data_IF_023422529238
#
_entry.id   IF_023422529238
#
_cell.length_a   1.000
_cell.length_b   1.000
_cell.length_c   1.000
_cell.angle_alpha   90.00
_cell.angle_beta   90.00
_cell.angle_gamma   90.00
#
_symmetry.space_group_name_H-M   'P 1'
#
loop_
_entity.id
_entity.type
_entity.pdbx_description
1 polymer ?
#
# COMPACT_ATOMS: atom_id res chain seq x y z
N UNK A 1 -17.25 -3.51 -3.26
CA UNK A 1 -15.43 -3.10 -3.28
C UNK A 1 -14.92 -3.56 -1.82
N UNK A 2 -15.55 -3.55 -0.60
CA UNK A 2 -14.64 -4.08 0.81
C UNK A 2 -14.38 -5.86 0.89
N UNK A 3 -15.44 -6.27 0.06
CA UNK A 3 -15.32 -7.73 0.15
C UNK A 3 -13.88 -8.34 -1.20
N UNK A 4 -13.68 -7.19 -2.01
CA UNK A 4 -12.64 -7.71 -2.84
C UNK A 4 -11.19 -7.62 -2.17
N UNK A 5 -11.37 -6.08 -1.81
CA UNK A 5 -10.03 -5.86 -1.03
C UNK A 5 -9.77 -6.95 0.17
N UNK A 6 -10.34 -7.35 0.56
CA UNK A 6 -10.23 -8.62 1.75
C UNK A 6 -9.39 -9.76 1.43
N UNK A 7 -9.88 -10.06 0.19
CA UNK A 7 -9.47 -11.59 -0.50
C UNK A 7 -7.77 -11.69 -0.88
N UNK A 8 -7.50 -12.47 -0.61
CA UNK A 8 -5.76 -12.88 -0.84
C UNK A 8 -5.65 -12.81 -2.55
N UNK A 9 -4.73 -11.57 -2.40
CA UNK A 9 -4.48 -10.88 -3.72
C UNK A 9 -3.73 -9.79 -4.05
N UNK A 10 -2.44 -10.14 -4.83
CA UNK A 10 -1.25 -9.24 -4.54
C UNK A 10 -1.86 -8.12 -5.56
N UNK A 11 -1.30 -7.00 -5.55
CA UNK A 11 -1.60 -5.62 -6.29
C UNK A 11 0.01 -5.01 -7.01
N UNK A 12 -0.40 -3.89 -7.74
CA UNK A 12 1.03 -3.52 -8.02
C UNK A 12 0.49 -1.94 -7.37
N UNK A 13 1.85 -1.28 -6.87
CA UNK A 13 1.74 -0.13 -6.09
C UNK A 13 2.98 0.79 -7.37
N UNK A 14 1.86 1.83 -7.91
CA UNK A 14 3.04 2.98 -8.26
C UNK A 14 3.23 4.20 -7.88
N UNK A 15 4.35 4.36 -7.51
CA UNK A 15 5.01 5.18 -6.84
C UNK A 15 5.90 6.09 -8.01
N UNK A 16 6.39 7.61 -8.13
CA UNK A 16 7.30 8.00 -8.69
C UNK A 16 8.30 8.00 -7.90
N UNK A 17 9.39 8.38 -9.02
CA UNK A 17 10.59 8.58 -8.88
C UNK A 17 11.02 9.93 -8.98
N UNK A 18 12.47 10.29 -8.49
CA UNK A 18 13.07 12.05 -8.06
C UNK A 18 12.57 12.45 -8.98
N UNK A 19 12.62 11.90 -10.68
CA UNK A 19 12.66 12.46 -11.82
C UNK A 19 11.11 12.67 -12.99
N UNK A 20 9.83 12.31 -11.88
CA UNK A 20 8.80 12.43 -11.93
C UNK A 20 8.33 11.11 -12.73
N UNK A 21 9.29 9.74 -13.08
CA UNK A 21 8.52 8.55 -13.92
C UNK A 21 8.49 7.56 -12.74
N UNK A 22 7.34 6.70 -13.26
CA UNK A 22 6.77 6.07 -12.39
C UNK A 22 7.54 4.87 -12.31
N UNK A 23 7.51 4.15 -10.72
CA UNK A 23 7.84 2.82 -10.81
C UNK A 23 7.06 1.90 -10.24
N UNK A 24 6.76 0.17 -10.69
CA UNK A 24 5.45 -0.16 -10.20
C UNK A 24 6.32 -1.60 -9.79
N UNK A 25 5.50 -2.08 -9.44
CA UNK A 25 6.14 -3.06 -8.08
C UNK A 25 4.79 -3.55 -7.60
N UNK A 26 5.03 -5.16 -7.60
CA UNK A 26 4.18 -5.84 -6.89
C UNK A 26 3.99 -5.67 -5.27
N UNK A 27 2.87 -6.41 -4.83
CA UNK A 27 2.74 -5.15 -3.47
C UNK A 27 2.05 -6.54 -2.50
N UNK A 28 1.69 -6.46 -1.60
CA UNK A 28 0.73 -7.20 -0.34
C UNK A 28 0.15 -5.93 0.19
N UNK A 29 -0.82 -5.19 0.48
CA UNK A 29 -1.67 -4.16 1.09
C UNK A 29 -2.74 -4.83 1.91
N UNK A 30 -2.89 -3.88 3.10
CA UNK A 30 -4.02 -3.62 3.40
C UNK A 30 -4.92 -2.37 3.49
N UNK A 31 -6.18 -2.15 3.35
CA UNK A 31 -7.05 -1.24 3.20
C UNK A 31 -7.58 -0.72 4.62
N UNK A 32 -8.20 0.50 5.30
CA UNK A 32 -8.77 0.88 6.67
C UNK A 32 -9.39 1.74 5.85
N UNK A 33 -10.99 0.96 5.98
CA UNK A 33 -11.72 1.82 5.34
C UNK A 33 -12.68 2.45 6.28
N UNK A 34 -12.49 2.45 7.66
CA UNK A 34 -12.78 3.73 8.58
C UNK A 34 -11.45 4.93 8.33
N UNK A 35 -10.69 4.77 7.96
CA UNK A 35 -9.55 6.07 7.71
C UNK A 35 -8.76 6.18 6.30
N UNK A 36 -9.64 5.61 5.28
CA UNK A 36 -9.37 5.40 3.87
C UNK A 36 -7.93 5.30 3.91
N UNK A 37 -7.47 5.05 4.42
CA UNK A 37 -5.99 4.59 4.05
C UNK A 37 -5.20 3.22 3.63
N UNK A 38 -4.53 2.97 2.57
CA UNK A 38 -3.95 2.15 2.22
C UNK A 38 -2.57 1.78 2.81
N UNK A 39 -2.06 0.56 3.18
CA UNK A 39 -0.97 0.50 3.78
C UNK A 39 -0.32 -0.79 3.41
N UNK A 40 1.11 -0.35 3.01
CA UNK A 40 2.19 -1.57 2.49
C UNK A 40 3.57 -1.78 3.53
N UNK A 41 3.83 -2.85 4.32
CA UNK A 41 5.21 -3.04 4.75
C UNK A 41 5.99 -2.72 4.28
N UNK A 42 6.76 -2.61 4.31
CA UNK A 42 8.37 -2.65 3.60
C UNK A 42 9.69 -2.08 4.77
N UNK A 43 10.77 -2.46 3.90
CA UNK A 43 12.39 -2.01 4.52
C UNK A 43 12.97 -0.68 4.59
N UNK A 44 13.79 -0.04 4.72
CA UNK A 44 13.91 1.62 4.34
C UNK A 44 14.92 1.66 3.46
N UNK A 45 15.34 0.66 2.93
CA UNK A 45 16.47 0.31 1.59
C UNK A 45 15.43 0.44 0.51
N UNK A 46 14.16 -0.21 0.17
CA UNK A 46 13.35 0.24 -1.12
C UNK A 46 12.94 1.25 -1.54
N UNK A 47 13.18 0.61 -3.08
CA UNK A 47 12.83 1.92 -3.74
C UNK A 47 11.59 2.57 -3.79
N UNK A 48 10.31 1.99 -3.18
CA UNK A 48 9.07 2.30 -2.99
C UNK A 48 9.22 3.22 -1.67
N UNK A 49 9.63 2.77 -0.84
CA UNK A 49 9.53 3.46 0.38
C UNK A 49 10.16 5.01 0.43
N UNK A 50 11.59 5.18 -0.51
CA UNK A 50 12.28 6.02 -0.82
C UNK A 50 11.47 7.11 -1.42
N UNK A 51 10.98 6.69 -2.67
CA UNK A 51 9.55 7.15 -3.44
C UNK A 51 8.54 7.97 -2.95
N UNK A 52 8.07 7.05 -1.82
CA UNK A 52 6.92 7.48 -0.45
C UNK A 52 7.00 8.24 0.54
N UNK A 53 8.43 8.88 1.31
CA UNK A 53 9.27 9.56 1.70
C UNK A 53 9.49 10.93 1.02
N UNK A 54 9.41 11.07 -0.33
CA UNK A 54 9.57 12.53 -0.90
C UNK A 54 7.85 12.93 -1.22
N UNK A 55 6.99 11.90 -0.89
CA UNK A 55 5.12 12.12 -0.69
C UNK A 55 4.97 12.58 -2.31
N UNK A 56 3.82 13.08 -2.96
CA UNK A 56 2.93 12.97 -3.93
C UNK A 56 2.18 12.17 -3.88
N UNK A 57 2.12 11.53 -5.74
CA UNK A 57 0.67 10.55 -5.55
C UNK A 57 1.35 9.32 -5.88
N UNK A 58 0.50 8.29 -5.21
CA UNK A 58 0.58 7.04 -5.28
C UNK A 58 -0.96 6.04 -6.04
N UNK A 59 -0.53 5.19 -6.68
CA UNK A 59 -1.83 3.99 -6.60
C UNK A 59 -1.42 2.97 -6.22
N UNK A 60 -2.09 1.85 -5.54
CA UNK A 60 -2.29 0.74 -5.55
C UNK A 60 -3.56 0.04 -6.46
N UNK A 61 -3.20 -0.99 -7.40
CA UNK A 61 -4.56 -1.21 -8.00
C UNK A 61 -4.27 -2.79 -8.43
N UNK A 62 -5.55 -3.35 -8.53
CA UNK A 62 -5.49 -4.64 -7.83
C UNK A 62 -6.66 -5.29 -9.40
N UNK A 63 -6.25 -6.43 -9.93
CA UNK A 63 -7.11 -6.90 -11.48
C UNK A 63 -7.51 -8.06 -11.03
N UNK A 64 -8.63 -9.25 -10.80
CA UNK A 64 -8.76 -10.44 -10.96
C UNK A 64 -9.84 -10.44 -12.04
N UNK A 65 -9.86 -11.33 -13.22
CA UNK A 65 -11.05 -11.40 -14.04
C UNK A 65 -11.09 -10.00 -14.21
N UNK A 66 -12.97 -9.92 -14.53
CA UNK A 66 -13.39 -8.35 -14.78
C UNK A 66 -13.63 -7.33 -13.95
N UNK A 67 -13.19 -7.63 -12.54
CA UNK A 67 -12.91 -7.16 -11.42
C UNK A 67 -12.08 -6.33 -11.44
N UNK A 68 -11.95 -4.98 -10.92
CA UNK A 68 -10.65 -4.17 -10.70
C UNK A 68 -10.91 -3.14 -9.68
N UNK A 69 -9.78 -2.63 -9.37
CA UNK A 69 -9.47 -1.45 -8.40
C UNK A 69 -8.46 -0.98 -8.05
N UNK A 70 -9.07 0.61 -8.25
CA UNK A 70 -7.36 1.53 -7.98
C UNK A 70 -7.69 2.47 -7.00
N UNK A 71 -7.13 2.88 -6.19
CA UNK A 71 -7.01 3.39 -4.94
C UNK A 71 -5.58 4.29 -4.97
N UNK A 72 -6.18 5.66 -5.56
CA UNK A 72 -5.09 6.90 -5.40
C UNK A 72 -5.15 7.49 -4.18
N UNK A 73 -4.17 8.35 -4.13
CA UNK A 73 -3.92 9.49 -3.06
C UNK A 73 -2.67 9.85 -3.07
N UNK A 74 -2.61 10.87 -1.66
CA UNK A 74 -1.04 10.95 -1.26
C UNK A 74 -0.45 9.80 -0.33
N UNK A 75 0.79 9.99 -1.03
CA UNK A 75 1.90 8.81 -0.23
C UNK A 75 2.46 9.34 0.70
N UNK A 76 3.19 8.26 1.78
CA UNK A 76 3.88 8.72 2.75
C UNK A 76 4.36 7.64 3.21
N UNK A 77 5.85 7.82 3.77
CA UNK A 77 6.38 6.46 4.58
C UNK A 77 6.51 7.41 5.91
N UNK A 78 6.43 5.64 6.88
CA UNK A 78 6.59 6.27 8.21
C UNK A 78 7.60 5.06 9.12
N UNK A 79 8.13 5.22 9.58
CA UNK A 79 8.56 4.35 10.83
C UNK A 79 8.10 4.77 12.31
N UNK A 80 7.01 5.24 12.40
CA UNK A 80 6.40 5.30 13.44
C UNK A 80 5.47 3.85 14.00
N UNK A 81 6.35 3.56 15.33
CA UNK A 81 5.87 1.52 15.82
C UNK A 81 4.26 1.86 15.62
N UNK A 82 3.56 2.77 16.14
CA UNK A 82 2.06 2.22 16.41
C UNK A 82 1.37 1.99 14.85
N UNK A 83 2.06 3.04 13.78
CA UNK A 83 1.43 2.96 12.72
C UNK A 83 2.10 1.61 11.88
N UNK A 84 3.42 1.29 12.08
CA UNK A 84 3.75 0.71 11.37
C UNK A 84 3.20 -0.90 12.33
N UNK A 85 3.06 -1.18 13.32
CA UNK A 85 2.34 -2.09 14.02
C UNK A 85 1.20 -2.47 13.23
N UNK A 86 -0.11 -0.91 12.75
CA UNK A 86 -1.17 -1.12 12.48
C UNK A 86 -0.99 -1.79 10.91
N UNK A 87 -0.01 -1.70 10.21
CA UNK A 87 0.43 -1.57 8.80
C UNK A 87 0.56 -3.62 8.78
N UNK A 88 0.73 -4.39 9.94
CA UNK A 88 1.43 -5.40 10.23
C UNK A 88 0.36 -6.08 10.52
N UNK A 89 -0.14 -5.74 10.71
CA UNK A 89 -1.35 -6.44 11.51
C UNK A 89 -2.46 -6.46 10.51
N UNK A 90 -2.88 -5.36 9.64
CA UNK A 90 -3.73 -5.05 8.19
C UNK A 90 -3.36 -6.47 7.12
N UNK A 91 -1.62 -6.45 7.20
CA UNK A 91 -0.63 -7.70 6.15
C UNK A 91 -1.21 -8.53 6.79
N UNK A 92 -1.16 -8.95 7.58
CA UNK A 92 -1.48 -10.28 8.69
C UNK A 92 -2.84 -10.81 8.42
N UNK A 93 -3.63 -10.04 8.33
CA UNK A 93 -5.11 -10.20 8.75
C UNK A 93 -5.56 -10.79 7.04
N UNK A 94 -4.71 -10.41 5.93
CA UNK A 94 -5.16 -10.28 4.51
C UNK A 94 -4.23 -11.64 4.23
N UNK A 95 -3.33 -11.93 4.25
CA UNK A 95 -2.56 -12.50 4.32
C UNK A 95 -2.04 -13.18 5.14
N UNK A 96 -0.45 -13.02 5.66
CA UNK A 96 -0.13 -13.96 6.63
C UNK A 96 0.20 -13.32 7.68
N UNK A 97 1.07 -14.03 8.89
CA UNK A 97 1.79 -12.82 9.65
C UNK A 97 3.22 -12.85 9.51
N UNK A 98 3.52 -11.93 8.84
CA UNK A 98 4.99 -11.23 8.50
C UNK A 98 6.46 -12.12 9.32
N UNK A 99 7.07 -12.44 8.79
CA UNK A 99 8.39 -12.26 9.43
C UNK A 99 8.71 -10.88 9.96
N UNK A 100 9.32 -11.22 11.64
CA UNK A 100 9.68 -10.37 12.43
C UNK A 100 11.02 -9.70 11.87
N UNK A 101 11.12 -8.11 11.59
CA UNK A 101 12.14 -7.49 11.18
C UNK A 101 12.07 -6.05 12.02
N UNK A 102 13.20 -5.68 12.57
CA UNK A 102 13.31 -4.69 13.25
C UNK A 102 13.12 -3.40 12.58
N UNK A 103 13.74 -3.95 11.68
CA UNK A 103 13.82 -2.24 10.40
C UNK A 103 12.14 -1.94 9.75
N UNK A 104 11.57 -2.87 9.91
CA UNK A 104 10.56 -2.75 9.14
C UNK A 104 10.04 -1.57 9.17
N UNK A 105 9.49 -0.75 8.35
CA UNK A 105 8.21 0.45 7.77
C UNK A 105 7.35 0.37 6.66
N UNK A 106 6.68 1.82 6.89
CA UNK A 106 5.07 1.34 6.65
C UNK A 106 5.29 2.36 5.24
N UNK A 107 4.35 2.22 4.25
CA UNK A 107 4.04 3.10 3.38
C UNK A 107 2.63 3.15 3.60
N UNK A 108 1.82 4.22 3.53
CA UNK A 108 0.53 4.76 3.57
C UNK A 108 -0.06 5.71 2.28
N UNK A 109 -1.04 5.50 1.87
CA UNK A 109 -1.62 6.24 1.12
C UNK A 109 -2.53 7.07 1.60
N UNK A 110 -3.19 7.83 1.37
CA UNK A 110 -4.45 8.57 1.67
C UNK A 110 -5.57 8.73 0.40
N UNK A 111 -6.53 7.83 0.67
CA UNK A 111 -6.97 7.44 -0.24
C UNK A 111 -8.16 8.85 -0.49
N UNK A 112 -8.01 9.33 -2.17
CA UNK A 112 -9.20 10.85 -1.93
C UNK A 112 -9.81 10.06 -3.33
N UNK A 113 -9.33 9.06 -3.90
CA UNK A 113 -9.51 9.15 -5.71
C UNK A 113 -9.89 6.72 -5.34
N UNK A 114 -11.10 6.40 -5.77
CA UNK A 114 -11.51 5.15 -6.03
C UNK A 114 -12.02 5.00 -7.18
N UNK A 115 -11.14 4.09 -8.05
CA UNK A 115 -11.68 3.71 -9.68
C UNK A 115 -11.94 2.49 -10.14
N UNK A 116 -12.94 1.98 -10.37
CA UNK A 116 -13.23 0.18 -10.64
C UNK A 116 -14.89 -0.23 -11.09
N UNK A 117 -14.56 -1.63 -10.85
CA UNK A 117 -15.70 -2.31 -10.47
C UNK A 117 -15.34 -3.25 -9.63
N UNK A 118 -15.70 -3.64 -8.58
CA UNK A 118 -15.44 -4.84 -8.28
C UNK A 118 -17.05 -5.22 -6.49
#
# INVERSE_FOLDING_TARGET
>A
MLAFLREYHLASLTTLRSDGSPHVVPVGFSYDSELHVVRVITFPSSVKYKNALRGGRAVVSQVEGGRWLSLEGTVSGTSDPTRVAAAVAGYAARYRQPKEREDRVAIEIAVDRVLGRA
#
